data_IF_689965117293
#
_entry.id   IF_689965117293
#
_cell.length_a   1.000
_cell.length_b   1.000
_cell.length_c   1.000
_cell.angle_alpha   90.00
_cell.angle_beta   90.00
_cell.angle_gamma   90.00
#
_symmetry.space_group_name_H-M   'P 1'
#
loop_
_entity.id
_entity.type
_entity.pdbx_description
1 polymer ?
#
# COMPACT_ATOMS: atom_id res chain seq x y z
N UNK A 1 24.33 -78.17 -17.04
CA UNK A 1 23.65 -76.98 -18.08
C UNK A 1 23.36 -75.85 -17.07
N UNK A 2 24.34 -75.38 -16.99
CA UNK A 2 23.78 -73.81 -16.59
C UNK A 2 24.62 -72.85 -16.55
N UNK A 3 24.47 -72.09 -17.65
CA UNK A 3 25.17 -70.93 -17.75
C UNK A 3 24.23 -69.63 -16.52
N UNK A 4 25.98 -69.43 -15.88
CA UNK A 4 26.28 -68.47 -15.66
C UNK A 4 25.78 -67.16 -16.29
N UNK A 5 24.97 -65.97 -16.12
CA UNK A 5 24.92 -64.75 -16.98
C UNK A 5 26.19 -64.06 -16.84
N UNK A 6 26.63 -63.79 -16.59
CA UNK A 6 27.74 -62.50 -16.42
C UNK A 6 26.88 -61.30 -17.29
N UNK A 7 26.14 -60.59 -16.05
CA UNK A 7 25.06 -59.04 -16.58
C UNK A 7 26.83 -58.41 -16.17
N UNK A 8 27.42 -57.90 -17.16
CA UNK A 8 28.22 -56.79 -17.37
C UNK A 8 28.01 -55.43 -16.82
N UNK A 9 27.71 -54.73 -15.79
CA UNK A 9 27.08 -53.40 -15.68
C UNK A 9 27.18 -52.53 -16.90
N UNK A 10 26.32 -52.27 -17.40
CA UNK A 10 26.53 -50.89 -18.05
C UNK A 10 26.41 -49.68 -17.61
N UNK A 11 27.43 -49.22 -18.40
CA UNK A 11 27.98 -47.57 -17.74
C UNK A 11 27.24 -46.85 -18.43
N UNK A 12 25.96 -46.40 -17.31
CA UNK A 12 25.02 -45.61 -17.51
C UNK A 12 26.08 -44.27 -17.86
N UNK A 13 26.81 -44.01 -18.45
CA UNK A 13 27.82 -42.61 -18.62
C UNK A 13 26.49 -41.87 -18.37
N UNK A 14 25.66 -40.96 -17.43
CA UNK A 14 25.19 -40.19 -16.96
C UNK A 14 25.68 -38.96 -17.84
N UNK A 15 24.86 -38.31 -18.80
CA UNK A 15 24.73 -37.44 -19.56
C UNK A 15 24.61 -35.71 -18.51
N UNK A 16 26.04 -35.57 -17.75
CA UNK A 16 25.89 -34.58 -17.16
C UNK A 16 25.82 -33.26 -17.54
N UNK A 17 24.94 -32.45 -17.55
CA UNK A 17 24.31 -31.41 -18.18
C UNK A 17 24.87 -30.10 -17.32
N UNK A 18 26.30 -29.33 -18.03
CA UNK A 18 26.90 -28.26 -17.10
C UNK A 18 26.14 -26.96 -17.67
N UNK A 19 26.10 -26.09 -16.98
CA UNK A 19 25.58 -24.80 -17.90
C UNK A 19 26.97 -24.15 -18.50
N UNK A 20 28.05 -24.75 -17.97
CA UNK A 20 29.62 -24.23 -18.51
C UNK A 20 29.73 -24.92 -19.43
N UNK A 21 28.99 -25.73 -20.51
CA UNK A 21 28.86 -26.17 -21.41
C UNK A 21 27.83 -25.57 -22.80
N UNK A 22 26.97 -24.43 -22.07
CA UNK A 22 25.87 -23.90 -23.10
C UNK A 22 26.57 -22.40 -23.51
N UNK A 23 26.13 -22.18 -24.37
CA UNK A 23 26.71 -20.72 -24.79
C UNK A 23 26.13 -20.03 -23.56
N UNK A 24 27.08 -18.47 -23.23
CA UNK A 24 26.83 -17.98 -22.46
C UNK A 24 25.39 -17.43 -21.92
N UNK A 25 24.70 -16.63 -22.93
CA UNK A 25 23.42 -16.67 -23.49
C UNK A 25 22.23 -17.12 -22.71
N UNK A 26 22.64 -18.40 -23.39
CA UNK A 26 21.67 -19.46 -22.67
C UNK A 26 21.81 -20.39 -21.41
N UNK A 27 23.17 -20.21 -20.96
CA UNK A 27 23.06 -20.14 -19.45
C UNK A 27 22.76 -19.43 -18.78
N UNK A 28 22.75 -17.86 -19.06
CA UNK A 28 22.37 -16.75 -17.96
C UNK A 28 20.88 -16.68 -18.09
N UNK A 29 19.99 -16.81 -19.36
CA UNK A 29 18.92 -16.96 -19.42
C UNK A 29 18.12 -18.32 -18.69
N UNK A 30 19.03 -19.14 -18.95
CA UNK A 30 18.19 -20.32 -17.88
C UNK A 30 18.46 -19.92 -16.46
N UNK A 31 19.60 -18.82 -15.96
CA UNK A 31 19.88 -18.69 -15.14
C UNK A 31 18.95 -17.74 -14.09
N UNK A 32 18.32 -16.66 -15.09
CA UNK A 32 17.42 -15.52 -15.01
C UNK A 32 16.08 -15.82 -14.35
N UNK A 33 15.66 -17.24 -14.63
CA UNK A 33 14.33 -17.84 -14.12
C UNK A 33 14.76 -18.23 -12.37
N UNK A 34 15.96 -18.48 -11.97
CA UNK A 34 15.90 -18.53 -10.84
C UNK A 34 15.42 -17.27 -9.43
N UNK A 35 14.98 -17.97 -8.54
CA UNK A 35 14.99 -16.38 -7.13
C UNK A 35 16.29 -16.09 -6.94
N UNK A 36 16.32 -15.29 -6.21
CA UNK A 36 17.51 -15.02 -5.41
C UNK A 36 18.47 -15.92 -4.59
N UNK A 37 17.76 -17.19 -4.02
CA UNK A 37 18.26 -17.74 -3.13
C UNK A 37 18.28 -18.60 -3.73
N UNK A 38 17.94 -19.39 -5.18
CA UNK A 38 18.35 -20.50 -5.68
C UNK A 38 19.60 -19.79 -6.86
N UNK A 39 19.67 -18.89 -7.23
CA UNK A 39 20.34 -18.17 -8.05
C UNK A 39 22.29 -18.31 -6.74
N UNK A 40 21.53 -17.66 -6.04
CA UNK A 40 23.00 -17.81 -4.47
C UNK A 40 23.38 -19.58 -4.35
N UNK A 41 22.28 -20.54 -4.20
CA UNK A 41 22.71 -21.49 -4.16
C UNK A 41 23.58 -22.12 -5.88
N UNK A 42 22.87 -21.78 -6.87
CA UNK A 42 23.26 -21.98 -8.21
C UNK A 42 24.73 -21.31 -8.12
N UNK A 43 25.27 -20.48 -7.53
CA UNK A 43 26.78 -19.54 -7.65
C UNK A 43 27.98 -20.61 -6.85
N UNK A 44 27.53 -21.61 -6.04
CA UNK A 44 28.25 -22.46 -5.26
C UNK A 44 28.72 -24.20 -6.63
N UNK A 45 28.12 -23.80 -8.25
CA UNK A 45 28.78 -24.02 -8.77
C UNK A 45 28.88 -23.96 -10.25
N UNK A 46 28.14 -22.89 -10.54
CA UNK A 46 28.24 -22.01 -11.56
C UNK A 46 28.92 -20.45 -11.13
N UNK A 47 29.78 -20.49 -10.21
CA UNK A 47 29.91 -18.66 -9.89
C UNK A 47 30.36 -17.95 -10.62
N UNK A 48 30.78 -18.26 -11.80
CA UNK A 48 31.24 -16.60 -12.86
C UNK A 48 29.81 -16.67 -13.84
N UNK A 49 29.03 -17.47 -13.83
CA UNK A 49 27.50 -17.21 -14.35
C UNK A 49 26.47 -16.72 -13.52
N UNK A 50 26.48 -17.12 -12.55
CA UNK A 50 25.41 -16.88 -11.45
C UNK A 50 25.91 -15.71 -10.71
N UNK A 51 27.27 -14.87 -10.60
CA UNK A 51 27.69 -13.59 -10.08
C UNK A 51 27.81 -12.76 -11.20
N UNK A 52 26.75 -13.16 -12.53
CA UNK A 52 27.24 -12.47 -13.69
C UNK A 52 26.17 -10.81 -13.05
N UNK A 53 26.95 -9.63 -13.28
CA UNK A 53 26.22 -8.44 -13.33
C UNK A 53 25.13 -8.43 -13.72
N UNK A 54 25.23 -8.69 -15.06
CA UNK A 54 23.51 -8.42 -16.11
C UNK A 54 22.81 -9.44 -15.72
N UNK A 55 23.05 -10.36 -14.87
CA UNK A 55 21.55 -11.05 -14.08
C UNK A 55 21.38 -10.48 -12.77
N UNK A 56 21.95 -10.38 -12.19
CA UNK A 56 21.87 -9.63 -10.89
C UNK A 56 21.22 -8.20 -11.10
N UNK A 57 21.37 -7.44 -12.22
CA UNK A 57 21.10 -6.19 -12.44
C UNK A 57 19.72 -6.75 -13.00
N UNK A 58 19.13 -7.61 -13.92
CA UNK A 58 17.70 -7.94 -14.26
C UNK A 58 16.95 -8.26 -12.77
N UNK A 59 17.61 -9.47 -12.17
CA UNK A 59 16.99 -9.48 -10.95
C UNK A 59 16.86 -8.58 -10.34
N UNK A 60 17.52 -7.52 -9.80
CA UNK A 60 17.39 -6.32 -8.89
C UNK A 60 16.04 -5.93 -9.48
N UNK A 61 16.00 -5.54 -10.73
CA UNK A 61 14.94 -4.38 -11.25
C UNK A 61 13.74 -5.16 -11.63
N UNK A 62 13.62 -5.74 -11.75
CA UNK A 62 12.74 -7.38 -11.27
C UNK A 62 11.70 -7.15 -9.92
N UNK A 63 12.79 -7.32 -8.58
CA UNK A 63 12.44 -7.43 -7.41
C UNK A 63 12.20 -6.10 -6.90
N UNK A 64 13.09 -5.35 -7.29
CA UNK A 64 13.42 -4.09 -6.58
C UNK A 64 12.63 -3.36 -7.64
N UNK A 65 11.80 -2.64 -7.64
CA UNK A 65 11.36 -1.71 -8.98
C UNK A 65 11.90 -0.20 -8.52
N UNK A 66 12.42 0.39 -7.78
CA UNK A 66 13.00 1.69 -7.45
C UNK A 66 13.66 1.29 -6.19
N UNK A 67 14.25 2.18 -6.47
CA UNK A 67 15.55 2.79 -5.05
C UNK A 67 16.35 3.93 -5.84
N UNK A 68 17.09 5.06 -4.99
CA UNK A 68 17.87 6.06 -5.73
C UNK A 68 18.83 5.42 -5.97
N UNK A 69 19.74 4.61 -5.52
CA UNK A 69 20.58 3.85 -6.07
C UNK A 69 21.01 4.07 -7.47
N UNK A 70 19.82 3.36 -7.96
CA UNK A 70 19.67 3.31 -9.43
C UNK A 70 19.97 4.78 -10.40
N UNK A 71 19.73 6.18 -9.47
CA UNK A 71 20.12 6.79 -10.78
C UNK A 71 21.66 7.75 -10.53
N UNK A 72 21.80 6.94 -9.44
CA UNK A 72 23.48 7.49 -9.82
C UNK A 72 24.46 6.11 -10.16
N UNK A 73 23.78 5.47 -10.73
CA UNK A 73 24.14 4.00 -11.45
C UNK A 73 25.18 4.83 -12.71
N UNK A 74 26.73 4.65 -12.35
CA UNK A 74 28.06 4.77 -13.18
C UNK A 74 28.30 3.29 -13.19
N UNK A 75 29.17 2.98 -13.98
CA UNK A 75 30.04 2.07 -13.76
C UNK A 75 31.44 2.05 -12.58
N UNK A 76 31.13 2.36 -11.53
CA UNK A 76 31.90 2.80 -10.57
C UNK A 76 32.49 1.39 -10.07
N UNK A 77 33.82 1.74 -10.29
CA UNK A 77 34.91 -0.04 -9.62
C UNK A 77 34.05 -0.96 -8.61
N UNK A 78 33.53 -0.39 -7.99
CA UNK A 78 33.54 -0.98 -6.79
C UNK A 78 31.59 -0.84 -6.47
N UNK A 79 30.68 -1.20 -7.68
CA UNK A 79 29.45 -1.00 -7.61
C UNK A 79 29.06 -2.66 -7.95
N UNK A 80 28.30 -3.11 -7.25
CA UNK A 80 27.90 -4.86 -8.04
C UNK A 80 26.71 -4.88 -7.84
N UNK A 81 25.47 -5.19 -8.25
CA UNK A 81 23.85 -5.78 -8.45
C UNK A 81 23.75 -6.72 -7.42
N UNK A 82 24.54 -7.39 -7.30
CA UNK A 82 24.77 -8.47 -5.93
C UNK A 82 24.65 -7.90 -4.68
N UNK A 83 25.98 -7.01 -4.28
CA UNK A 83 25.98 -6.21 -3.32
C UNK A 83 25.11 -5.20 -3.17
N UNK A 84 24.00 -4.59 -4.24
CA UNK A 84 23.30 -3.48 -4.05
C UNK A 84 21.72 -4.60 -3.43
N UNK A 85 21.72 -5.93 -4.22
CA UNK A 85 19.78 -6.84 -3.93
C UNK A 85 20.35 -7.29 -2.80
N UNK A 86 21.61 -7.09 -1.79
CA UNK A 86 21.67 -8.00 -0.49
C UNK A 86 21.17 -6.77 0.54
N UNK A 87 21.80 -5.60 0.14
CA UNK A 87 21.96 -4.38 0.61
C UNK A 87 20.11 -4.12 1.11
N UNK A 88 19.24 -3.94 0.22
CA UNK A 88 18.06 -3.28 -0.33
C UNK A 88 17.29 -4.71 0.58
N UNK A 89 17.66 -6.06 0.58
CA UNK A 89 17.03 -7.58 1.27
C UNK A 89 17.31 -6.81 2.56
N UNK A 90 18.25 -6.65 2.92
CA UNK A 90 18.96 -6.27 4.55
C UNK A 90 17.94 -4.76 4.90
N UNK A 91 18.14 -3.73 4.18
CA UNK A 91 17.41 -2.62 4.38
C UNK A 91 15.68 -2.93 4.70
N UNK A 92 15.17 -4.05 3.84
CA UNK A 92 13.91 -4.54 4.10
C UNK A 92 13.50 -4.99 5.30
N UNK A 93 14.58 -5.85 5.68
CA UNK A 93 14.59 -6.98 7.32
C UNK A 93 14.85 -5.84 8.09
N UNK A 94 15.46 -5.12 8.11
CA UNK A 94 15.56 -3.72 9.00
C UNK A 94 14.31 -3.03 9.53
N UNK A 95 13.78 -2.57 8.44
CA UNK A 95 12.58 -1.71 8.22
C UNK A 95 11.36 -2.39 9.07
N UNK A 96 11.51 -4.29 8.93
CA UNK A 96 9.98 -4.70 9.42
C UNK A 96 10.33 -5.14 10.42
N UNK A 97 11.89 -4.82 11.04
CA UNK A 97 11.82 -4.89 12.63
C UNK A 97 11.60 -3.27 13.23
N UNK A 98 12.12 -2.21 12.62
CA UNK A 98 11.73 -0.83 12.98
C UNK A 98 12.21 0.14 12.22
N UNK A 99 10.71 0.78 11.66
CA UNK A 99 10.84 1.51 10.22
C UNK A 99 11.55 2.69 10.39
N UNK A 100 12.24 3.08 11.84
CA UNK A 100 13.11 4.07 11.68
C UNK A 100 14.37 3.41 11.27
N UNK A 101 14.38 2.81 11.82
CA UNK A 101 16.01 2.01 11.47
C UNK A 101 16.44 1.54 10.25
N UNK A 102 15.02 1.08 9.77
CA UNK A 102 15.10 0.54 7.96
C UNK A 102 15.27 2.06 7.20
N UNK A 103 14.67 3.11 7.68
CA UNK A 103 14.47 3.95 6.78
C UNK A 103 16.08 4.76 6.95
N UNK A 104 17.04 4.93 8.26
CA UNK A 104 18.55 5.33 8.61
C UNK A 104 19.00 4.47 7.88
N UNK A 105 19.00 3.21 7.70
CA UNK A 105 20.01 2.40 6.98
C UNK A 105 19.65 2.75 5.31
N UNK A 106 18.48 3.08 5.20
CA UNK A 106 18.43 2.96 3.50
C UNK A 106 19.22 4.50 3.29
N UNK A 107 19.35 5.53 4.38
CA UNK A 107 19.26 6.34 3.91
C UNK A 107 21.21 6.77 4.09
N UNK A 108 22.29 6.18 5.14
CA UNK A 108 23.14 6.07 5.15
C UNK A 108 23.58 4.94 4.38
N UNK A 109 22.92 4.13 3.39
CA UNK A 109 23.87 2.97 2.73
C UNK A 109 23.57 3.76 1.32
N UNK A 110 23.00 5.07 0.96
CA UNK A 110 23.01 6.01 0.04
C UNK A 110 21.77 4.94 -0.78
N UNK A 111 21.04 4.23 -0.68
CA UNK A 111 20.07 3.39 -1.21
C UNK A 111 18.97 4.06 -1.77
N UNK A 112 17.94 5.02 -0.61
CA UNK A 112 17.21 6.18 -1.30
C UNK A 112 17.36 6.90 -0.52
N UNK A 113 16.98 8.49 -0.98
CA UNK A 113 17.18 9.45 -0.72
C UNK A 113 16.23 9.97 0.08
N UNK A 114 16.54 10.84 1.06
CA UNK A 114 15.31 11.52 2.37
C UNK A 114 14.54 12.86 1.54
N UNK A 115 13.74 12.05 1.00
CA UNK A 115 12.95 13.13 0.24
C UNK A 115 11.58 12.99 0.17
N UNK A 116 10.63 12.80 -0.31
CA UNK A 116 9.32 12.65 -0.02
C UNK A 116 8.84 12.22 -1.32
N UNK A 117 9.17 12.56 -2.49
CA UNK A 117 8.89 11.42 -3.36
C UNK A 117 9.81 9.88 -3.34
N UNK A 118 10.52 10.00 -3.20
CA UNK A 118 11.48 8.79 -3.23
C UNK A 118 10.92 7.93 -1.66
N UNK A 119 10.64 8.08 -1.07
CA UNK A 119 10.16 7.93 -0.13
C UNK A 119 8.77 7.24 -0.06
N UNK A 120 7.86 7.99 -1.08
CA UNK A 120 6.62 7.54 -1.18
C UNK A 120 6.40 6.29 -2.39
N UNK A 121 7.32 6.81 -3.35
CA UNK A 121 7.52 5.55 -3.96
C UNK A 121 8.34 4.00 -4.05
N UNK A 122 9.56 4.39 -3.05
CA UNK A 122 9.48 3.19 -2.18
C UNK A 122 8.40 2.55 -1.77
N UNK A 123 7.65 3.50 -0.52
CA UNK A 123 6.42 2.37 -0.37
C UNK A 123 5.73 1.87 -0.80
N UNK A 124 5.23 2.59 -2.02
CA UNK A 124 4.56 2.20 -3.12
C UNK A 124 4.88 0.67 -3.64
N UNK A 125 5.99 0.73 -4.15
CA UNK A 125 6.35 -0.53 -5.46
C UNK A 125 7.40 -1.52 -4.33
N UNK A 126 8.36 -1.19 -3.10
CA UNK A 126 8.65 -2.15 -2.69
C UNK A 126 8.04 -3.42 -2.13
N UNK A 127 8.47 -4.81 -2.55
CA UNK A 127 7.96 -5.98 -1.81
C UNK A 127 8.01 -6.21 -0.46
N UNK A 128 6.60 -6.09 0.05
CA UNK A 128 7.31 -7.15 1.49
C UNK A 128 7.73 -6.41 2.48
N UNK A 129 7.40 -5.01 2.28
CA UNK A 129 7.54 -4.52 3.66
C UNK A 129 6.39 -4.46 4.50
N UNK A 130 6.32 -4.06 5.73
CA UNK A 130 5.49 -4.92 6.88
C UNK A 130 4.80 -3.89 6.95
N UNK A 131 3.49 -3.54 6.74
CA UNK A 131 2.03 -2.96 6.89
C UNK A 131 2.25 -2.09 8.54
N UNK A 132 2.61 -2.76 9.22
CA UNK A 132 2.81 -2.41 10.58
C UNK A 132 3.65 -1.15 10.92
N UNK A 133 4.64 -1.16 10.30
CA UNK A 133 5.90 -0.59 10.31
C UNK A 133 5.73 0.69 9.24
N UNK A 134 5.05 0.32 8.04
CA UNK A 134 4.64 1.13 7.20
C UNK A 134 3.75 2.25 7.94
N UNK A 135 2.83 1.87 8.20
CA UNK A 135 1.97 3.07 9.14
C UNK A 135 2.43 3.50 10.51
N UNK A 136 3.43 2.59 11.28
CA UNK A 136 4.41 3.31 12.34
C UNK A 136 4.90 4.78 11.61
N UNK A 137 5.48 4.60 10.71
CA UNK A 137 6.54 5.78 9.64
C UNK A 137 5.77 6.92 9.16
N UNK A 138 4.55 6.64 9.00
CA UNK A 138 3.32 7.38 7.81
C UNK A 138 2.57 7.94 9.42
N UNK A 139 2.23 7.71 10.50
CA UNK A 139 1.43 8.00 11.32
C UNK A 139 2.34 9.24 12.51
N UNK A 140 3.72 8.85 11.88
CA UNK A 140 4.75 9.26 13.34
C UNK A 140 4.28 10.94 13.40
N UNK A 141 4.17 11.10 14.73
CA UNK A 141 3.67 12.93 14.93
C UNK A 141 4.94 13.19 15.54
N UNK A 142 6.22 12.82 15.91
CA UNK A 142 7.03 13.45 16.44
C UNK A 142 8.38 12.18 17.17
N UNK A 143 9.31 11.65 16.49
CA UNK A 143 10.32 10.83 17.29
C UNK A 143 11.03 12.13 17.85
N UNK A 144 11.36 11.56 19.02
CA UNK A 144 12.87 12.45 19.53
C UNK A 144 13.80 11.67 18.74
N UNK A 145 14.65 12.62 17.38
CA UNK A 145 15.68 12.26 17.69
C UNK A 145 16.78 12.93 18.41
N UNK A 146 17.91 12.38 19.08
CA UNK A 146 18.81 12.72 19.78
C UNK A 146 20.21 12.32 18.76
N UNK A 147 20.89 13.50 17.78
CA UNK A 147 22.11 13.90 17.39
C UNK A 147 22.48 15.08 17.65
N UNK A 148 23.87 15.06 18.24
CA UNK A 148 24.79 16.22 18.69
C UNK A 148 24.03 16.98 19.80
N UNK A 149 23.78 15.99 20.62
CA UNK A 149 23.01 16.88 21.72
C UNK A 149 22.15 17.77 21.71
N UNK A 150 21.32 17.89 20.56
CA UNK A 150 20.40 18.49 20.12
C UNK A 150 19.20 18.23 19.94
N UNK A 151 17.93 17.78 20.56
CA UNK A 151 16.75 17.16 20.40
C UNK A 151 16.29 17.69 18.81
N UNK A 152 16.04 16.60 17.62
CA UNK A 152 15.61 17.30 16.62
C UNK A 152 14.53 16.50 16.65
N UNK A 153 12.91 17.32 16.07
CA UNK A 153 12.08 16.70 15.78
C UNK A 153 12.00 16.12 14.30
N UNK A 154 11.42 15.08 13.87
CA UNK A 154 11.18 14.62 12.80
C UNK A 154 9.61 15.29 12.63
N UNK A 155 9.59 16.11 11.50
CA UNK A 155 8.73 17.02 10.89
C UNK A 155 7.30 16.27 11.05
N UNK A 156 6.74 16.35 11.26
CA UNK A 156 5.10 15.70 11.33
C UNK A 156 4.62 15.85 10.24
N UNK A 157 4.57 16.76 9.68
CA UNK A 157 4.36 17.45 8.57
C UNK A 157 5.11 16.43 7.72
N UNK A 158 6.18 16.11 7.43
CA UNK A 158 6.70 15.41 5.94
C UNK A 158 5.92 13.96 6.22
N UNK A 159 6.15 13.33 7.22
CA UNK A 159 5.03 12.03 7.17
C UNK A 159 3.67 11.96 6.81
N UNK A 160 3.33 13.02 7.18
CA UNK A 160 2.16 12.93 6.38
C UNK A 160 1.86 13.72 4.72
N UNK A 161 3.01 14.77 4.39
CA UNK A 161 3.56 14.64 2.66
C UNK A 161 3.75 13.69 2.13
N UNK A 162 4.43 12.26 2.64
CA UNK A 162 4.89 11.20 2.28
C UNK A 162 3.50 10.61 2.06
N UNK A 163 2.75 10.44 3.04
CA UNK A 163 1.56 9.86 2.83
C UNK A 163 0.53 10.29 1.95
N UNK A 164 0.52 11.63 1.62
CA UNK A 164 -0.32 12.47 0.45
C UNK A 164 0.35 12.25 -0.64
N UNK A 165 1.84 12.16 -0.75
CA UNK A 165 2.34 11.39 -2.25
C UNK A 165 2.39 9.90 -2.30
N UNK A 166 2.29 8.93 -1.58
CA UNK A 166 2.04 7.69 -1.45
C UNK A 166 0.92 7.05 -1.91
N UNK A 167 -0.59 8.35 -1.58
CA UNK A 167 -1.39 8.31 -2.03
C UNK A 167 -2.12 8.50 -3.47
N UNK A 168 -1.23 10.04 -3.88
CA UNK A 168 -1.59 9.77 -4.94
C UNK A 168 -0.66 9.40 -6.69
N UNK A 169 0.13 8.28 -6.22
CA UNK A 169 0.40 7.05 -6.84
C UNK A 169 -0.66 6.06 -7.03
N UNK A 170 -0.89 5.77 -6.16
CA UNK A 170 -2.44 4.42 -6.07
C UNK A 170 -3.55 4.94 -7.22
N UNK A 171 -3.69 3.57 -7.95
CA UNK A 171 -4.72 4.23 -9.39
C UNK A 171 -5.74 3.47 -8.43
N UNK A 172 -6.95 3.91 -8.57
CA UNK A 172 -8.12 2.87 -8.03
C UNK A 172 -8.72 2.38 -9.11
N UNK A 173 -8.70 3.12 -10.36
CA UNK A 173 -9.68 3.33 -11.74
C UNK A 173 -10.49 1.62 -11.83
N UNK A 174 -11.86 1.55 -11.88
CA UNK A 174 -12.24 0.56 -12.06
C UNK A 174 -12.76 -0.03 -10.73
N UNK A 175 -11.89 -0.02 -9.89
CA UNK A 175 -12.19 -0.50 -8.98
C UNK A 175 -13.21 -0.24 -8.03
N UNK A 176 -14.18 -1.54 -7.68
CA UNK A 176 -15.26 -0.70 -6.56
C UNK A 176 -15.07 -0.54 -5.20
N UNK A 177 -15.84 0.47 -4.39
CA UNK A 177 -15.46 1.44 -3.69
C UNK A 177 -15.02 0.32 -2.06
N UNK A 178 -15.78 -0.71 -1.68
CA UNK A 178 -15.27 -1.69 -0.40
C UNK A 178 -14.26 -2.46 -0.88
N UNK A 179 -14.00 -3.22 -2.22
CA UNK A 179 -12.45 -3.46 -2.46
C UNK A 179 -11.40 -2.52 -2.33
N UNK A 180 -11.77 -1.59 -3.08
CA UNK A 180 -10.08 -0.61 -3.24
C UNK A 180 -10.34 -0.13 -1.32
N UNK A 181 -11.02 0.09 -0.95
CA UNK A 181 -11.16 0.36 0.86
C UNK A 181 -10.23 -0.92 1.81
N UNK A 182 -10.91 -1.61 1.27
CA UNK A 182 -10.41 -3.42 1.90
C UNK A 182 -8.83 -3.11 1.48
N UNK A 183 -8.63 -3.35 0.56
CA UNK A 183 -6.83 -3.13 -0.12
C UNK A 183 -6.06 -1.84 0.63
N UNK A 184 -6.63 -0.94 0.43
CA UNK A 184 -6.00 0.18 1.20
C UNK A 184 -5.94 -0.30 2.88
N UNK A 185 -6.72 -0.75 3.00
CA UNK A 185 -6.68 -0.97 4.65
C UNK A 185 -5.90 -2.12 5.08
N UNK A 186 -6.06 -3.41 4.37
CA UNK A 186 -4.95 -4.24 4.21
C UNK A 186 -3.65 -3.77 4.36
N UNK A 187 -3.20 -2.52 3.52
CA UNK A 187 -1.90 -2.42 3.27
C UNK A 187 -1.32 -1.33 4.44
N UNK A 188 -1.98 -0.37 4.95
CA UNK A 188 -1.72 1.05 5.90
C UNK A 188 -2.10 0.82 7.61
N UNK A 189 -3.35 -0.13 7.47
CA UNK A 189 -3.76 -0.40 8.97
C UNK A 189 -3.65 -1.82 9.48
N UNK A 190 -3.27 -2.01 10.63
CA UNK A 190 -3.34 -3.12 11.22
C UNK A 190 -4.15 -3.10 12.95
N UNK A 191 -4.31 -4.08 13.00
CA UNK A 191 -4.88 -4.00 14.72
C UNK A 191 -4.59 -3.61 16.19
N UNK A 192 -2.61 -2.70 15.89
CA UNK A 192 -2.28 -2.53 16.90
C UNK A 192 -1.83 -0.95 16.62
N UNK A 193 -2.44 -0.42 17.59
CA UNK A 193 -2.13 1.21 18.63
C UNK A 193 -1.90 2.34 17.02
N UNK A 194 -3.44 2.12 16.49
CA UNK A 194 -3.81 2.94 15.15
C UNK A 194 -3.85 4.24 16.16
N UNK A 195 -3.25 5.04 15.74
CA UNK A 195 -3.57 7.01 16.08
C UNK A 195 -5.18 7.22 15.78
N UNK A 196 -5.76 7.62 16.82
CA UNK A 196 -6.82 8.50 16.52
C UNK A 196 -7.43 9.30 15.54
N UNK A 197 -5.87 10.09 14.71
CA UNK A 197 -6.47 11.24 13.88
C UNK A 197 -6.15 10.77 13.07
N UNK A 198 -5.52 9.37 12.87
CA UNK A 198 -4.39 8.98 11.27
C UNK A 198 -5.67 7.84 10.23
N UNK A 199 -6.49 7.64 11.02
CA UNK A 199 -7.66 7.09 10.45
C UNK A 199 -8.73 8.18 9.61
N UNK A 200 -9.00 9.40 10.00
CA UNK A 200 -10.00 10.16 9.26
C UNK A 200 -9.07 10.79 8.47
N UNK A 201 -7.55 11.41 8.38
CA UNK A 201 -7.02 11.63 7.45
C UNK A 201 -6.22 11.17 6.37
N UNK A 202 -6.02 9.25 6.70
CA UNK A 202 -5.81 8.27 5.52
C UNK A 202 -7.44 8.38 5.04
N UNK A 203 -8.31 8.24 5.58
CA UNK A 203 -10.00 8.33 4.75
C UNK A 203 -10.04 9.51 3.94
N UNK A 204 -9.59 10.64 4.11
CA UNK A 204 -10.03 12.03 3.25
C UNK A 204 -8.99 11.88 2.12
N UNK A 205 -8.17 11.32 2.48
CA UNK A 205 -6.89 11.37 1.32
C UNK A 205 -7.60 10.68 0.44
N UNK A 206 -7.82 8.98 0.60
CA UNK A 206 -8.24 7.69 0.10
C UNK A 206 -8.95 8.93 -1.11
N UNK A 207 -10.30 9.54 -0.72
CA UNK A 207 -11.82 10.04 -1.02
C UNK A 207 -11.46 10.87 -2.10
N UNK A 208 -10.23 11.82 -1.85
CA UNK A 208 -9.95 12.37 -2.64
C UNK A 208 -9.37 11.87 -3.90
N UNK A 209 -8.24 10.53 -4.27
CA UNK A 209 -7.77 9.90 -5.19
C UNK A 209 -8.54 9.45 -5.30
N UNK A 210 -9.68 8.54 -4.90
CA UNK A 210 -10.87 7.18 -5.30
C UNK A 210 -11.81 8.05 -6.17
N UNK A 211 -11.98 9.42 -5.61
CA UNK A 211 -12.66 10.52 -6.73
C UNK A 211 -12.08 10.45 -8.11
N UNK A 212 -10.70 10.82 -8.08
CA UNK A 212 -9.84 11.51 -8.98
C UNK A 212 -9.23 10.27 -10.03
N UNK A 213 -9.29 9.01 -9.23
CA UNK A 213 -9.44 7.65 -10.94
C UNK A 213 -10.99 7.13 -11.29
N UNK A 214 -11.60 7.71 -10.39
CA UNK A 214 -13.14 7.02 -10.99
C UNK A 214 -14.06 8.54 -11.50
N UNK A 215 -14.11 8.79 -12.30
CA UNK A 215 -14.82 10.21 -12.91
C UNK A 215 -16.17 9.45 -13.04
N UNK A 216 -17.40 10.31 -12.14
CA UNK A 216 -18.47 10.40 -11.94
C UNK A 216 -18.64 8.59 -11.88
N UNK A 217 -18.59 8.96 -9.80
CA UNK A 217 -19.34 7.84 -9.38
C UNK A 217 -20.78 7.65 -9.44
N UNK A 218 -21.31 8.01 -10.37
CA UNK A 218 -22.79 7.85 -10.34
C UNK A 218 -23.98 8.59 -9.07
N UNK A 219 -22.91 9.69 -8.35
CA UNK A 219 -23.91 10.39 -7.98
C UNK A 219 -24.59 11.16 -8.67
N UNK A 220 -25.73 11.69 -7.72
CA UNK A 220 -27.14 12.50 -8.59
C UNK A 220 -26.41 14.10 -8.70
N UNK A 221 -26.56 14.53 -9.77
CA UNK A 221 -26.36 16.02 -9.74
C UNK A 221 -27.44 16.96 -9.25
N UNK A 222 -27.20 17.81 -8.32
CA UNK A 222 -28.14 18.94 -7.72
C UNK A 222 -27.91 18.95 -6.27
N UNK A 223 -27.07 17.67 -5.64
CA UNK A 223 -26.75 18.00 -4.16
C UNK A 223 -25.29 19.03 -4.14
N UNK A 224 -25.49 20.05 -3.04
CA UNK A 224 -24.22 20.39 -2.75
C UNK A 224 -22.95 20.02 -2.33
N UNK A 225 -22.73 18.96 -1.89
CA UNK A 225 -21.83 17.97 -1.76
C UNK A 225 -20.88 17.63 -2.82
N UNK A 226 -19.46 17.42 -2.31
CA UNK A 226 -18.46 17.33 -3.40
C UNK A 226 -18.45 15.99 -3.67
N UNK A 227 -18.09 14.91 -4.39
CA UNK A 227 -17.76 13.83 -4.22
C UNK A 227 -16.61 13.39 -3.53
N UNK A 228 -15.75 13.52 -3.17
CA UNK A 228 -14.82 13.42 -2.21
C UNK A 228 -15.38 13.17 -0.57
N UNK A 229 -16.34 14.23 -0.34
CA UNK A 229 -16.94 14.53 1.00
C UNK A 229 -18.13 13.28 1.12
N UNK A 230 -18.70 12.40 -0.33
CA UNK A 230 -19.65 11.73 -0.51
C UNK A 230 -18.92 10.52 -0.17
N UNK A 231 -17.80 10.05 -0.88
CA UNK A 231 -17.14 8.64 -0.45
C UNK A 231 -16.05 8.67 0.54
N UNK A 232 -16.14 9.89 1.74
CA UNK A 232 -15.35 9.72 3.07
C UNK A 232 -16.59 9.23 3.42
N UNK A 233 -17.82 10.06 3.95
CA UNK A 233 -18.80 9.13 4.47
C UNK A 233 -19.29 7.91 4.18
N UNK A 234 -19.41 7.39 3.19
CA UNK A 234 -19.57 6.25 2.44
C UNK A 234 -18.36 5.55 2.64
N UNK A 235 -17.18 5.47 2.85
CA UNK A 235 -15.62 4.86 3.62
C UNK A 235 -15.87 4.49 5.00
N UNK A 236 -16.39 5.17 5.72
CA UNK A 236 -17.21 5.50 7.34
C UNK A 236 -18.21 4.52 7.41
N UNK A 237 -19.10 4.36 6.92
CA UNK A 237 -20.37 3.89 6.63
C UNK A 237 -19.79 2.14 6.72
N UNK A 238 -19.26 1.58 5.77
CA UNK A 238 -18.19 0.67 5.35
C UNK A 238 -17.62 0.01 6.58
N UNK A 239 -17.07 0.91 7.24
CA UNK A 239 -16.26 0.85 8.16
C UNK A 239 -16.85 0.21 9.56
N UNK A 240 -17.87 1.05 9.74
CA UNK A 240 -18.98 0.88 10.39
C UNK A 240 -19.67 -0.77 10.53
N UNK A 241 -20.04 -0.86 9.04
CA UNK A 241 -20.89 -1.59 8.94
C UNK A 241 -19.96 -3.05 8.88
N UNK A 242 -18.90 -3.32 8.71
CA UNK A 242 -17.75 -4.04 8.48
C UNK A 242 -17.45 -4.68 10.41
N UNK A 243 -17.38 -3.62 10.99
CA UNK A 243 -17.51 -3.69 12.33
C UNK A 243 -18.66 -4.21 13.02
N UNK A 244 -19.75 -3.80 12.46
CA UNK A 244 -20.93 -4.24 12.81
C UNK A 244 -20.95 -6.38 12.49
N UNK A 245 -20.87 -6.30 11.81
CA UNK A 245 -20.60 -8.15 11.18
C UNK A 245 -19.96 -8.69 11.45
N UNK A 246 -18.72 -8.41 12.22
CA UNK A 246 -17.02 -8.86 13.03
C UNK A 246 -17.61 -9.29 14.20
N UNK A 247 -18.46 -7.91 15.05
CA UNK A 247 -18.50 -8.07 16.55
C UNK A 247 -19.28 -8.83 16.99
N UNK A 248 -18.93 -10.04 18.16
CA UNK A 248 -19.18 -11.12 19.03
C UNK A 248 -20.69 -10.71 19.60
N UNK A 249 -20.31 -9.20 20.23
CA UNK A 249 -21.32 -8.70 20.76
C UNK A 249 -22.35 -8.20 20.93
N UNK A 250 -22.61 -8.09 19.09
CA UNK A 250 -23.77 -7.62 18.20
C UNK A 250 -24.50 -8.80 18.19
N UNK A 251 -25.70 -9.12 18.66
CA UNK A 251 -26.48 -10.26 18.44
C UNK A 251 -27.35 -9.91 17.08
N UNK A 252 -28.11 -8.71 16.80
CA UNK A 252 -28.84 -8.47 16.11
C UNK A 252 -27.97 -7.49 14.39
N UNK A 253 -27.44 -7.92 13.81
CA UNK A 253 -26.65 -7.29 12.51
C UNK A 253 -27.90 -6.91 11.90
N UNK A 254 -26.72 -5.20 11.45
CA UNK A 254 -26.85 -4.30 10.73
C UNK A 254 -27.91 -4.75 9.38
N UNK A 255 -29.40 -4.71 9.01
CA UNK A 255 -30.15 -5.55 7.78
C UNK A 255 -29.56 -4.37 6.32
N UNK A 256 -29.87 -5.38 5.40
CA UNK A 256 -29.65 -4.18 4.26
C UNK A 256 -30.42 -3.07 4.30
N UNK A 257 -31.76 -3.16 4.31
CA UNK A 257 -32.61 -2.01 4.61
C UNK A 257 -32.05 -1.12 5.31
N UNK A 258 -31.48 -1.23 6.70
CA UNK A 258 -31.47 -0.24 7.90
C UNK A 258 -30.03 0.51 7.17
N UNK A 259 -29.22 -0.31 6.39
CA UNK A 259 -27.83 0.69 6.24
C UNK A 259 -28.13 1.21 5.12
N UNK A 260 -28.96 1.15 4.22
CA UNK A 260 -29.44 1.73 2.88
C UNK A 260 -30.38 2.93 3.78
N UNK A 261 -31.60 2.30 4.74
CA UNK A 261 -31.98 4.06 4.93
C UNK A 261 -30.56 4.94 5.95
N UNK A 262 -30.32 4.75 6.72
CA UNK A 262 -28.81 5.12 7.84
C UNK A 262 -27.67 5.90 6.74
N UNK A 263 -27.42 5.12 5.96
CA UNK A 263 -26.65 5.96 5.11
C UNK A 263 -26.76 7.13 4.06
N UNK A 264 -28.49 6.67 3.30
CA UNK A 264 -28.88 7.61 2.61
C UNK A 264 -29.53 9.17 3.15
N UNK A 265 -29.39 9.16 4.54
CA UNK A 265 -29.61 9.83 5.53
C UNK A 265 -28.38 11.03 5.65
N UNK A 266 -26.88 10.29 5.43
CA UNK A 266 -26.11 11.05 5.45
C UNK A 266 -25.83 11.44 4.23
N UNK A 267 -25.76 10.56 3.03
CA UNK A 267 -25.61 10.47 1.46
C UNK A 267 -26.99 10.77 0.68
N UNK A 268 -27.84 11.73 0.60
CA UNK A 268 -28.66 11.70 0.15
C UNK A 268 -28.53 11.46 -1.62
N UNK A 269 -27.63 11.92 -2.11
CA UNK A 269 -27.19 12.08 -3.24
C UNK A 269 -26.89 10.41 -4.19
N UNK A 270 -26.44 9.35 -3.15
CA UNK A 270 -26.37 7.73 -3.51
C UNK A 270 -27.37 6.87 -3.63
N UNK A 271 -27.61 6.13 -4.89
CA UNK A 271 -28.87 5.44 -5.35
C UNK A 271 -28.88 4.44 -4.22
N UNK A 272 -30.23 3.87 -3.98
CA UNK A 272 -30.45 2.87 -3.65
C UNK A 272 -29.80 1.32 -3.81
N UNK A 273 -29.74 1.26 -4.78
CA UNK A 273 -28.95 0.37 -5.52
C UNK A 273 -27.44 0.45 -5.34
N UNK A 274 -26.80 1.40 -5.55
CA UNK A 274 -25.37 1.50 -5.04
C UNK A 274 -25.09 0.82 -3.70
N UNK A 275 -26.28 1.41 -2.73
CA UNK A 275 -25.79 1.04 -1.42
C UNK A 275 -26.34 -0.31 -1.20
N UNK A 276 -27.02 -0.96 -1.81
CA UNK A 276 -27.88 -2.21 -2.00
C UNK A 276 -26.43 -2.86 -2.29
N UNK A 277 -25.56 -2.06 -3.33
CA UNK A 277 -24.56 -3.11 -3.86
C UNK A 277 -23.09 -2.88 -2.50
N UNK A 278 -23.00 -1.85 -2.53
CA UNK A 278 -22.38 -1.89 -0.96
C UNK A 278 -22.41 -2.35 0.09
N UNK A 279 -23.59 -2.68 0.60
CA UNK A 279 -24.03 -3.75 2.08
C UNK A 279 -23.49 -5.31 1.43
N UNK A 280 -24.27 -5.50 -0.12
CA UNK A 280 -23.87 -7.24 -0.34
C UNK A 280 -22.20 -7.88 -0.38
N UNK A 281 -21.32 -6.52 -0.83
CA UNK A 281 -20.23 -6.81 -1.05
C UNK A 281 -19.34 -7.23 0.29
N UNK A 282 -19.44 -5.63 1.34
CA UNK A 282 -19.63 -6.49 2.62
C UNK A 282 -20.01 -7.77 3.46
N UNK A 283 -21.32 -7.92 2.70
CA UNK A 283 -21.96 -9.14 3.29
C UNK A 283 -20.82 -10.33 3.01
N UNK A 284 -20.95 -10.18 1.66
CA UNK A 284 -20.62 -11.65 1.18
C UNK A 284 -18.43 -11.76 1.05
N UNK A 285 -17.97 -10.85 1.03
CA UNK A 285 -16.50 -10.98 0.61
C UNK A 285 -15.94 -10.42 2.73
N UNK A 286 -16.79 -10.16 3.20
CA UNK A 286 -16.23 -10.16 4.40
C UNK A 286 -16.07 -8.74 4.84
N UNK A 287 -14.78 -8.74 6.01
CA UNK A 287 -14.41 -7.48 6.55
C UNK A 287 -13.18 -6.70 5.28
N UNK A 288 -13.39 -5.37 6.21
CA UNK A 288 -12.84 -4.51 5.57
C UNK A 288 -11.64 -3.83 6.34
N UNK A 289 -11.94 -4.10 7.65
CA UNK A 289 -11.08 -3.14 8.70
C UNK A 289 -12.04 -3.39 10.36
N UNK A 290 -11.81 -4.92 10.86
CA UNK A 290 -12.42 -4.63 12.11
C UNK A 290 -12.07 -3.48 12.96
N UNK A 291 -10.63 -3.37 12.86
CA UNK A 291 -10.08 -2.97 13.98
C UNK A 291 -10.47 -1.45 14.29
N UNK A 292 -10.49 -0.76 13.47
CA UNK A 292 -11.55 0.85 13.25
C UNK A 292 -12.40 1.20 13.92
N UNK A 293 -11.69 1.63 15.27
CA UNK A 293 -12.14 2.42 16.16
C UNK A 293 -12.61 3.96 15.28
N UNK A 294 -13.89 4.24 14.66
CA UNK A 294 -14.48 5.51 14.27
C UNK A 294 -15.31 6.10 15.70
N UNK A 295 -14.66 7.09 16.00
CA UNK A 295 -15.43 7.44 17.69
C UNK A 295 -16.34 8.33 16.80
N UNK A 296 -18.04 7.84 16.81
CA UNK A 296 -18.92 8.81 16.48
C UNK A 296 -18.93 10.13 17.60
N UNK A 297 -17.45 10.84 17.06
CA UNK A 297 -18.03 12.18 17.82
C UNK A 297 -19.45 12.79 17.29
N UNK A 298 -20.39 13.15 18.20
CA UNK A 298 -21.56 14.03 17.78
C UNK A 298 -21.34 15.21 17.64
N UNK A 299 -20.10 15.61 18.35
CA UNK A 299 -19.59 17.15 18.32
C UNK A 299 -18.89 17.69 17.10
N UNK A 300 -18.12 16.43 16.53
CA UNK A 300 -17.16 16.81 15.09
C UNK A 300 -18.36 16.51 14.06
N UNK A 301 -19.45 17.66 13.89
CA UNK A 301 -19.54 17.70 12.51
C UNK A 301 -18.70 17.11 11.59
N UNK A 302 -19.49 16.63 10.86
CA UNK A 302 -18.73 15.82 9.29
C UNK A 302 -18.14 17.51 9.13
N UNK A 303 -16.89 18.07 8.13
CA UNK A 303 -16.66 19.32 7.15
C UNK A 303 -17.71 19.82 6.54
N UNK A 304 -19.00 18.95 6.05
CA UNK A 304 -20.17 19.14 5.94
C UNK A 304 -20.51 21.05 6.98
N UNK A 305 -20.98 20.68 7.64
CA UNK A 305 -21.47 21.42 9.16
C UNK A 305 -20.61 22.95 8.93
N UNK A 306 -19.13 22.83 8.72
CA UNK A 306 -18.65 24.01 9.14
C UNK A 306 -18.49 24.59 7.61
N UNK A 307 -18.52 24.12 6.40
CA UNK A 307 -18.69 24.66 5.29
C UNK A 307 -19.92 25.50 4.72
N UNK A 308 -21.20 24.67 5.44
CA UNK A 308 -22.23 25.45 4.70
C UNK A 308 -22.33 26.99 5.80
N UNK A 309 -21.78 27.08 7.11
CA UNK A 309 -21.94 28.21 7.34
C UNK A 309 -21.45 29.67 6.53
N UNK A 310 -20.65 29.54 5.86
CA UNK A 310 -19.70 30.05 5.04
C UNK A 310 -20.81 31.06 3.68
N UNK A 311 -21.39 30.32 3.31
CA UNK A 311 -22.23 30.60 2.36
C UNK A 311 -23.33 31.57 3.22
N UNK A 312 -23.03 32.88 2.83
CA UNK A 312 -23.78 33.82 3.47
C UNK A 312 -25.58 34.02 2.65
N UNK A 313 -26.39 33.59 3.71
CA UNK A 313 -27.57 34.10 3.43
C UNK A 313 -27.52 35.33 2.41
N UNK A 314 -28.08 35.21 1.33
CA UNK A 314 -28.34 36.74 0.41
C UNK A 314 -29.47 37.34 1.05
N UNK A 315 -29.82 38.49 1.47
CA UNK A 315 -31.08 39.22 1.80
C UNK A 315 -32.00 39.18 1.60
N UNK A 316 -33.38 39.09 1.36
CA UNK A 316 -34.57 38.86 0.85
C UNK A 316 -34.53 40.79 0.23
N UNK A 317 -35.09 40.07 -1.11
CA UNK A 317 -35.57 41.05 -1.43
C UNK A 317 -36.78 42.00 -0.97
N UNK A 318 -37.25 43.12 -0.53
CA UNK A 318 -38.16 44.11 -0.20
C UNK A 318 -39.29 43.92 -0.84
N UNK A 319 -40.19 43.58 -0.36
CA UNK A 319 -41.46 43.94 -1.01
C UNK A 319 -42.13 44.84 -1.09
N UNK A 320 -42.29 45.55 -2.39
CA UNK A 320 -42.98 46.97 -2.86
C UNK A 320 -44.37 46.71 -2.29
N UNK A 321 -45.15 47.81 -1.55
CA UNK A 321 -46.51 47.83 -1.47
C UNK A 321 -46.88 48.71 -1.97
N UNK A 322 -47.69 48.72 -3.55
CA UNK A 322 -48.47 49.50 -4.16
C UNK A 322 -49.86 49.65 -3.93
N UNK A 323 -50.12 50.78 -3.13
CA UNK A 323 -51.59 51.60 -2.74
C UNK A 323 -51.54 52.99 -2.45
#
# INVERSE_FOLDING_TARGET
MGQLISTTPVDQSEVRFDLQDLPPELALTILSYLNPTDLYLASGVWWDLASNETLWRGLCRNYWPFCSAYENWHEKPDFSFRILFLRLDEARLTFNSDAFEGMRYLHENKLLKDDVQHIALYFHVTPGLNPDQKRRYLEAKQEPWESEGQLKWANAQLHLEILDALMSLKNFGGKFLPNALRDLCAELLSPMEISQNFIPYLLERFSVQFVHCNGNLGFRPGYASRGEDVVYVLCISLLMLSKDFASPQIKNKMSKREFIRNTRQAVPSASIDLLGQLYDNVYVEGDIGTWVIVKSNPSVSPPIQRRITDVRSTPRPYRIIAS
#
